data_IF_491300671687
#
_entry.id   IF_491300671687
#
_cell.length_a   1.000
_cell.length_b   1.000
_cell.length_c   1.000
_cell.angle_alpha   90.00
_cell.angle_beta   90.00
_cell.angle_gamma   90.00
#
_symmetry.space_group_name_H-M   'P 1'
#
loop_
_entity.id
_entity.type
_entity.pdbx_description
1 polymer ?
#
# COMPACT_ATOMS: atom_id res chain seq x y z
N UNK A 1 11.13 4.44 -13.68
CA UNK A 1 12.43 4.23 -12.72
C UNK A 1 12.31 5.59 -11.80
N UNK A 2 11.25 5.31 -10.31
CA UNK A 2 11.52 6.72 -9.65
C UNK A 2 12.64 6.99 -9.44
N UNK A 3 13.06 8.22 -9.29
CA UNK A 3 14.18 8.89 -9.04
C UNK A 3 14.39 9.17 -7.71
N UNK A 4 14.37 8.66 -6.35
CA UNK A 4 14.27 9.29 -4.96
C UNK A 4 15.57 9.11 -4.07
N UNK A 5 17.05 7.83 -4.69
CA UNK A 5 18.46 7.91 -3.92
C UNK A 5 19.25 7.74 -5.10
N UNK A 6 18.80 7.42 -6.65
CA UNK A 6 19.79 6.31 -7.38
C UNK A 6 21.19 7.22 -7.92
N UNK A 7 21.01 8.28 -7.54
CA UNK A 7 22.20 9.62 -8.18
C UNK A 7 22.97 10.20 -7.50
N UNK A 8 22.84 9.69 -5.70
CA UNK A 8 24.09 10.03 -4.64
C UNK A 8 25.04 9.88 -5.03
N UNK A 9 26.15 10.70 -4.63
CA UNK A 9 27.46 10.65 -4.47
C UNK A 9 28.04 9.96 -2.84
N UNK A 10 28.89 8.86 -2.78
CA UNK A 10 28.97 8.68 -1.29
C UNK A 10 29.15 9.31 -0.77
N UNK A 11 29.73 10.86 -0.41
CA UNK A 11 29.85 11.79 0.26
C UNK A 11 27.61 12.39 0.85
N UNK A 12 27.52 12.25 -0.43
CA UNK A 12 26.02 12.27 -0.16
C UNK A 12 25.40 11.57 0.99
N UNK A 13 25.29 10.27 0.40
CA UNK A 13 24.90 8.93 1.35
C UNK A 13 25.72 9.15 2.85
N UNK A 14 26.75 9.62 3.20
CA UNK A 14 27.20 9.22 4.36
C UNK A 14 26.70 10.48 4.90
N UNK A 15 26.48 11.72 4.56
CA UNK A 15 25.69 12.98 5.01
C UNK A 15 24.58 13.25 5.58
N UNK A 16 23.66 12.07 4.57
CA UNK A 16 22.42 11.75 4.97
C UNK A 16 22.11 10.61 6.30
N UNK A 17 23.44 9.92 6.64
CA UNK A 17 23.61 8.58 7.18
C UNK A 17 23.74 9.45 8.49
N UNK A 18 24.62 10.87 8.78
CA UNK A 18 25.02 11.88 9.48
C UNK A 18 23.85 12.05 10.26
N UNK A 19 22.55 12.38 9.80
CA UNK A 19 21.57 13.00 10.38
C UNK A 19 20.94 11.95 11.14
N UNK A 20 21.05 10.90 11.49
CA UNK A 20 20.53 9.66 12.49
C UNK A 20 21.50 9.09 12.95
N UNK A 21 22.68 8.71 12.63
CA UNK A 21 23.44 7.82 13.00
C UNK A 21 24.85 8.50 13.69
N UNK A 22 25.40 8.61 15.17
CA UNK A 22 26.34 9.28 15.09
C UNK A 22 27.52 8.30 15.23
N UNK A 23 28.46 8.84 14.42
CA UNK A 23 29.74 8.60 14.55
C UNK A 23 30.03 7.53 13.07
N UNK A 24 30.52 6.39 13.46
CA UNK A 24 30.60 4.65 12.47
C UNK A 24 30.93 5.64 11.29
N UNK A 25 32.07 6.17 11.23
CA UNK A 25 32.14 6.69 9.90
C UNK A 25 32.77 5.77 8.78
N UNK A 26 33.60 4.47 9.16
CA UNK A 26 33.85 3.41 8.73
C UNK A 26 33.10 2.66 8.13
N UNK A 27 32.03 2.28 8.69
CA UNK A 27 30.48 1.92 8.55
C UNK A 27 29.68 2.73 7.30
N UNK A 28 29.66 3.91 7.21
CA UNK A 28 28.75 5.10 6.87
C UNK A 28 29.23 4.85 5.53
N UNK A 29 30.79 4.78 5.46
CA UNK A 29 31.58 5.06 3.83
C UNK A 29 31.47 3.61 3.05
N UNK A 30 31.63 2.49 3.63
CA UNK A 30 31.43 1.16 3.44
C UNK A 30 30.64 1.31 2.37
N UNK A 31 29.11 1.17 3.03
CA UNK A 31 27.70 0.99 3.03
C UNK A 31 27.64 2.19 1.78
N UNK A 32 28.22 3.31 1.86
CA UNK A 32 27.77 4.47 0.37
C UNK A 32 28.31 3.93 -0.92
N UNK A 33 29.90 3.29 -0.68
CA UNK A 33 30.39 2.93 -1.76
C UNK A 33 29.65 1.81 -2.04
N UNK A 34 28.95 1.11 -1.27
CA UNK A 34 28.49 -0.09 -1.70
C UNK A 34 27.05 -0.05 -2.71
N UNK A 35 26.29 0.57 -2.06
CA UNK A 35 24.88 1.76 -2.81
C UNK A 35 25.77 2.77 -4.20
N UNK A 36 26.57 3.29 -4.10
CA UNK A 36 27.14 3.95 -5.22
C UNK A 36 27.72 2.96 -6.41
N UNK A 37 28.61 1.60 -6.53
CA UNK A 37 28.82 0.83 -7.04
C UNK A 37 27.18 0.01 -7.71
N UNK A 38 25.97 -0.10 -6.78
CA UNK A 38 25.11 -0.40 -7.61
C UNK A 38 24.55 0.74 -8.67
N UNK A 39 24.59 1.70 -8.71
CA UNK A 39 24.23 2.77 -10.06
C UNK A 39 25.16 2.37 -10.73
N UNK A 40 26.78 2.66 -10.54
CA UNK A 40 28.07 2.54 -11.53
C UNK A 40 27.65 1.02 -12.34
N UNK A 41 27.31 0.26 -11.47
CA UNK A 41 27.00 -1.32 -12.35
C UNK A 41 25.35 -1.07 -13.78
N UNK A 42 24.85 -0.06 -13.02
CA UNK A 42 23.64 -0.05 -13.92
C UNK A 42 23.99 0.95 -15.02
N UNK A 43 25.30 1.36 -15.04
CA UNK A 43 25.76 2.09 -16.27
C UNK A 43 26.85 1.61 -17.01
N UNK A 44 26.63 0.45 -16.63
CA UNK A 44 28.20 -0.72 -17.34
C UNK A 44 26.95 -1.34 -18.67
N UNK A 45 27.77 -1.26 -19.78
CA UNK A 45 26.70 -2.28 -20.96
C UNK A 45 27.43 -3.48 -20.83
N UNK A 46 26.81 -4.22 -21.83
CA UNK A 46 27.48 -5.26 -22.45
C UNK A 46 27.58 -6.50 -21.22
N UNK A 47 28.55 -7.38 -21.64
CA UNK A 47 28.62 -8.78 -21.04
C UNK A 47 29.51 -8.44 -19.33
N UNK A 48 30.09 -7.71 -19.38
CA UNK A 48 30.95 -6.65 -17.99
C UNK A 48 29.72 -6.62 -16.90
N UNK A 49 28.56 -6.19 -17.35
CA UNK A 49 27.51 -5.71 -16.46
C UNK A 49 27.06 -6.95 -15.43
N UNK A 50 26.90 -8.21 -16.16
CA UNK A 50 26.86 -9.31 -15.65
C UNK A 50 27.73 -10.62 -14.64
N UNK A 51 28.85 -9.89 -14.99
CA UNK A 51 29.94 -10.42 -14.30
C UNK A 51 29.96 -9.52 -12.91
N UNK A 52 29.90 -8.29 -12.98
CA UNK A 52 29.47 -7.97 -11.85
C UNK A 52 28.65 -7.67 -10.58
N UNK A 53 29.13 -8.71 -9.43
CA UNK A 53 28.47 -8.92 -8.12
C UNK A 53 28.47 -7.96 -7.35
N UNK A 54 27.14 -7.65 -6.88
CA UNK A 54 27.32 -6.88 -5.44
C UNK A 54 27.96 -7.09 -4.19
N UNK A 55 28.86 -6.12 -3.59
CA UNK A 55 29.56 -6.35 -2.67
C UNK A 55 29.01 -6.17 -1.71
N UNK A 56 29.13 -7.94 -1.17
CA UNK A 56 28.17 -7.67 0.56
C UNK A 56 29.02 -7.14 1.39
N UNK A 57 28.36 -6.77 2.46
CA UNK A 57 29.21 -5.51 3.61
C UNK A 57 29.03 -7.06 5.05
N UNK A 58 29.88 -7.08 5.68
CA UNK A 58 29.77 -7.58 7.00
C UNK A 58 30.20 -6.27 8.25
N UNK A 59 29.31 -6.23 9.00
CA UNK A 59 29.28 -4.96 10.02
C UNK A 59 29.79 -6.02 11.07
N UNK A 60 31.56 -5.39 11.82
CA UNK A 60 31.32 -5.55 12.89
C UNK A 60 31.75 -5.13 14.18
N UNK A 61 31.06 -5.49 15.36
CA UNK A 61 31.22 -4.60 16.49
C UNK A 61 30.24 -5.07 17.74
N UNK A 62 30.28 -4.17 18.25
CA UNK A 62 29.58 -4.79 19.75
C UNK A 62 27.72 -4.37 19.35
N UNK A 63 26.49 -5.07 20.19
CA UNK A 63 25.46 -4.87 20.11
C UNK A 63 25.21 -3.17 20.39
N UNK A 64 23.88 -2.11 19.99
CA UNK A 64 24.25 -1.12 19.74
C UNK A 64 24.67 0.03 19.52
N UNK A 65 25.89 0.02 18.92
CA UNK A 65 26.17 0.50 18.07
C UNK A 65 25.77 1.22 16.71
N UNK A 66 24.27 0.70 16.37
CA UNK A 66 23.72 1.29 14.95
C UNK A 66 24.12 0.60 14.09
N UNK A 67 24.61 -0.82 14.06
CA UNK A 67 24.84 -1.53 12.19
C UNK A 67 23.44 -1.74 12.13
N UNK A 68 22.35 -2.19 12.63
CA UNK A 68 21.16 -2.31 12.12
C UNK A 68 20.35 -1.27 11.73
N UNK A 69 20.85 0.22 12.58
CA UNK A 69 20.02 1.43 12.08
C UNK A 69 20.83 1.95 10.61
N UNK A 70 22.11 1.17 10.38
CA UNK A 70 23.12 2.10 9.32
C UNK A 70 22.16 1.25 8.24
N UNK A 71 21.81 -0.39 8.04
CA UNK A 71 21.29 -0.62 7.47
C UNK A 71 19.89 -0.59 6.92
N UNK A 72 19.27 -0.24 7.67
CA UNK A 72 17.68 0.72 8.07
C UNK A 72 17.50 1.89 7.16
N UNK A 73 18.53 2.62 7.62
CA UNK A 73 18.44 3.78 7.30
C UNK A 73 19.02 4.33 5.69
N UNK A 74 19.70 3.25 5.21
CA UNK A 74 20.81 2.85 3.49
C UNK A 74 19.53 2.66 2.89
N UNK A 75 18.29 1.65 3.58
CA UNK A 75 17.59 1.23 2.47
C UNK A 75 16.23 1.83 2.15
N UNK A 76 16.05 3.38 3.46
CA UNK A 76 15.28 3.88 3.06
C UNK A 76 15.37 5.42 2.18
N UNK A 77 16.67 5.65 2.42
CA UNK A 77 17.78 6.38 1.60
C UNK A 77 17.44 6.00 0.16
N UNK A 78 17.81 4.67 -0.15
CA UNK A 78 17.52 3.84 -1.58
C UNK A 78 16.34 3.69 -2.35
N UNK A 79 15.07 4.31 -1.18
CA UNK A 79 13.93 3.13 -1.85
C UNK A 79 14.17 1.42 -1.69
N UNK A 80 14.44 1.02 -1.01
CA UNK A 80 15.03 -0.17 -1.30
C UNK A 80 14.09 -1.28 0.04
N UNK A 81 13.27 -2.20 -0.91
CA UNK A 81 12.73 -3.44 0.54
C UNK A 81 14.00 -3.77 1.18
N UNK A 82 13.58 -3.55 2.47
CA UNK A 82 13.89 -4.51 3.81
C UNK A 82 13.83 -5.31 4.19
N UNK A 83 14.25 -6.05 4.92
CA UNK A 83 13.89 -7.39 6.06
C UNK A 83 14.70 -7.01 6.86
N UNK A 84 14.61 -7.52 7.84
CA UNK A 84 15.93 -7.89 8.94
C UNK A 84 15.45 -9.36 9.39
N UNK A 85 16.45 -10.18 9.46
CA UNK A 85 16.09 -11.64 9.91
C UNK A 85 17.53 -12.27 10.97
N UNK A 86 17.20 -13.17 11.52
CA UNK A 86 18.08 -14.00 12.81
C UNK A 86 18.10 -14.84 12.57
N UNK A 87 19.76 -14.63 12.19
CA UNK A 87 20.81 -16.52 11.56
C UNK A 87 20.13 -17.16 12.36
N UNK A 88 20.06 -17.23 14.18
CA UNK A 88 19.06 -18.41 14.78
C UNK A 88 18.39 -19.01 14.34
N UNK A 89 17.28 -18.77 13.75
CA UNK A 89 16.59 -18.82 13.89
C UNK A 89 15.93 -19.96 12.85
N UNK A 90 17.54 -20.35 11.60
CA UNK A 90 17.54 -21.34 10.83
C UNK A 90 18.60 -22.71 11.53
N UNK A 91 18.88 -22.25 12.45
CA UNK A 91 19.99 -23.20 13.01
C UNK A 91 19.59 -23.92 14.10
N UNK A 92 18.12 -23.50 14.27
CA UNK A 92 17.44 -23.98 15.78
C UNK A 92 16.93 -25.99 15.70
N UNK A 93 17.44 -26.49 16.49
CA UNK A 93 17.47 -27.75 16.32
C UNK A 93 15.84 -28.32 16.66
N UNK A 94 15.14 -28.69 15.38
CA UNK A 94 13.53 -29.11 15.41
C UNK A 94 12.54 -29.33 14.21
N UNK A 95 12.23 -30.07 14.24
CA UNK A 95 11.19 -30.82 13.06
C UNK A 95 10.70 -30.51 11.80
N UNK A 96 10.89 -28.99 11.31
CA UNK A 96 10.86 -28.53 10.03
C UNK A 96 11.81 -26.97 10.41
N UNK A 97 13.01 -26.70 10.30
CA UNK A 97 13.27 -25.47 10.33
C UNK A 97 12.85 -24.56 9.88
N UNK A 98 12.70 -22.87 9.97
CA UNK A 98 11.92 -22.02 9.04
C UNK A 98 12.97 -21.98 7.75
N UNK A 99 12.09 -22.28 6.12
CA UNK A 99 12.90 -22.09 5.20
C UNK A 99 13.95 -20.94 4.88
N UNK A 100 14.64 -21.01 4.92
CA UNK A 100 15.72 -19.65 4.37
C UNK A 100 15.20 -18.94 2.87
N UNK A 101 14.45 -19.95 2.38
CA UNK A 101 13.84 -18.99 1.23
C UNK A 101 12.57 -18.28 1.71
N UNK A 102 12.06 -18.35 2.93
CA UNK A 102 11.56 -17.70 3.45
C UNK A 102 12.04 -16.18 3.93
N UNK A 103 13.06 -15.69 3.36
CA UNK A 103 13.76 -14.58 4.21
C UNK A 103 13.48 -13.78 2.55
N UNK A 104 13.63 -14.29 1.17
CA UNK A 104 13.46 -13.73 -0.37
C UNK A 104 11.94 -13.47 -0.01
N UNK A 105 11.58 -14.62 0.30
CA UNK A 105 9.64 -14.36 0.30
C UNK A 105 9.19 -12.88 1.31
N UNK A 106 9.56 -12.86 2.20
CA UNK A 106 9.73 -11.89 3.10
C UNK A 106 10.14 -10.53 2.45
N UNK A 107 11.43 -10.96 1.78
CA UNK A 107 11.85 -9.57 1.15
C UNK A 107 10.62 -9.11 -0.27
N UNK A 108 10.39 -10.28 -0.79
CA UNK A 108 9.27 -9.79 -2.04
C UNK A 108 7.64 -9.43 -1.30
N UNK A 109 7.27 -9.43 -0.25
CA UNK A 109 6.01 -8.87 0.69
C UNK A 109 6.18 -7.95 0.75
N UNK A 110 7.71 -7.30 1.05
CA UNK A 110 7.95 -6.01 1.57
C UNK A 110 8.29 -4.47 0.58
N UNK A 111 8.71 -5.46 -0.65
CA UNK A 111 8.85 -4.46 -1.86
C UNK A 111 7.61 -4.57 -2.50
N UNK A 112 6.01 -5.62 -2.29
CA UNK A 112 5.09 -5.27 -3.00
C UNK A 112 4.75 -4.04 -1.94
N UNK A 113 4.56 -4.43 -1.06
CA UNK A 113 4.22 -3.18 0.14
C UNK A 113 4.90 -1.64 -0.25
N UNK A 114 6.34 -1.48 -0.03
CA UNK A 114 6.35 -0.87 -0.97
C UNK A 114 6.07 -0.02 -2.19
N UNK A 115 5.68 -0.62 -3.20
CA UNK A 115 5.17 0.31 -4.72
C UNK A 115 3.77 0.05 -4.55
N UNK A 116 3.36 -0.45 -3.81
CA UNK A 116 1.97 -0.32 -3.55
C UNK A 116 1.63 0.93 -2.80
N UNK A 117 2.36 1.36 -1.75
CA UNK A 117 2.14 2.71 -1.06
C UNK A 117 2.87 3.62 -2.25
N UNK A 118 3.96 3.51 -3.14
CA UNK A 118 4.17 4.57 -3.69
C UNK A 118 3.14 4.71 -5.06
N UNK A 119 2.49 3.58 -5.54
CA UNK A 119 1.57 3.69 -6.16
C UNK A 119 0.12 4.18 -6.10
N UNK A 120 -0.20 4.23 -4.77
CA UNK A 120 -1.39 4.62 -3.87
C UNK A 120 -0.84 6.23 -4.04
N UNK A 121 -0.30 6.84 -3.56
CA UNK A 121 0.29 8.29 -3.13
C UNK A 121 0.40 8.78 -4.75
N UNK A 122 0.30 8.66 -5.49
CA UNK A 122 0.46 9.16 -7.20
C UNK A 122 -0.59 9.03 -7.31
N UNK A 123 -1.68 8.03 -6.81
CA UNK A 123 -3.27 8.32 -7.62
C UNK A 123 -3.95 9.37 -6.44
N UNK A 124 -3.48 9.77 -5.45
CA UNK A 124 -4.35 9.99 -3.80
C UNK A 124 -5.38 11.20 -4.63
N UNK A 125 -4.84 12.41 -5.20
CA UNK A 125 -5.26 13.31 -6.12
C UNK A 125 -6.37 12.93 -6.80
N UNK A 126 -6.16 12.30 -7.48
CA UNK A 126 -7.09 12.13 -8.58
C UNK A 126 -8.27 10.99 -7.81
N UNK A 127 -7.88 10.13 -7.09
CA UNK A 127 -8.90 9.49 -6.41
C UNK A 127 -9.73 10.16 -5.37
N UNK A 128 -8.86 11.17 -4.79
CA UNK A 128 -9.93 12.63 -3.74
C UNK A 128 -10.58 13.34 -4.77
N UNK A 129 -10.47 13.73 -5.86
CA UNK A 129 -11.44 14.09 -6.88
C UNK A 129 -12.71 13.47 -7.16
N UNK A 130 -11.78 12.33 -7.84
CA UNK A 130 -12.99 11.24 -8.48
C UNK A 130 -14.13 10.70 -7.32
N UNK A 131 -13.39 10.74 -6.13
CA UNK A 131 -14.64 10.58 -4.36
C UNK A 131 -15.60 11.67 -4.50
N UNK A 132 -14.93 13.08 -4.54
CA UNK A 132 -15.50 14.55 -4.25
C UNK A 132 -16.55 14.69 -5.34
N UNK A 133 -16.64 13.75 -6.57
CA UNK A 133 -17.34 13.81 -7.64
C UNK A 133 -18.21 12.80 -7.65
N UNK A 134 -18.15 11.93 -6.78
CA UNK A 134 -18.99 10.84 -6.60
C UNK A 134 -20.24 11.20 -5.34
N UNK A 135 -19.72 12.22 -4.48
CA UNK A 135 -19.84 12.34 -2.98
C UNK A 135 -21.11 13.41 -3.53
N UNK A 136 -20.82 14.39 -4.30
CA UNK A 136 -21.30 15.17 -5.12
C UNK A 136 -22.88 14.73 -5.81
N UNK A 137 -22.83 13.80 -6.47
CA UNK A 137 -23.78 13.15 -7.26
C UNK A 137 -24.63 12.30 -6.05
N UNK A 138 -23.77 11.59 -4.77
CA UNK A 138 -25.11 10.98 -4.12
C UNK A 138 -25.51 11.92 -3.30
N UNK A 139 -25.48 13.49 -2.83
CA UNK A 139 -25.54 13.89 -1.89
C UNK A 139 -26.83 14.90 -2.62
N UNK A 140 -27.15 15.35 -4.23
CA UNK A 140 -28.03 15.76 -4.99
C UNK A 140 -28.91 14.51 -5.48
N UNK A 141 -28.61 13.35 -5.39
CA UNK A 141 -29.99 12.86 -6.01
C UNK A 141 -29.66 11.58 -5.37
N UNK A 142 -29.56 11.31 -4.54
CA UNK A 142 -29.45 10.30 -2.89
C UNK A 142 -29.01 8.47 -3.87
N UNK A 143 -28.85 7.64 -2.94
CA UNK A 143 -28.34 6.58 -3.79
C UNK A 143 -29.97 5.94 -4.73
N UNK A 144 -29.31 5.71 -5.92
CA UNK A 144 -30.88 4.80 -6.41
C UNK A 144 -31.21 3.75 -6.18
N UNK A 145 -32.46 4.04 -5.98
CA UNK A 145 -33.07 2.46 -5.51
C UNK A 145 -32.31 1.28 -5.85
N UNK A 146 -32.28 0.23 -5.19
CA UNK A 146 -31.98 -0.94 -5.37
C UNK A 146 -32.99 -1.57 -5.60
N UNK A 147 -33.03 -2.41 -6.85
CA UNK A 147 -33.85 -2.98 -6.96
C UNK A 147 -34.40 -4.66 -5.95
N UNK A 148 -35.35 -4.34 -5.19
CA UNK A 148 -35.63 -5.72 -3.87
C UNK A 148 -35.83 -6.59 -4.49
N UNK A 149 -34.50 -7.67 -4.04
CA UNK A 149 -35.11 -9.23 -4.49
C UNK A 149 -36.75 -9.65 -4.01
N UNK A 150 -37.20 -10.01 -5.17
CA UNK A 150 -38.62 -10.22 -4.85
C UNK A 150 -39.85 -9.82 -5.46
N UNK A 151 -40.02 -8.05 -5.81
CA UNK A 151 -40.81 -7.34 -6.78
C UNK A 151 -40.88 -8.00 -8.22
N UNK A 152 -41.74 -9.35 -8.65
CA UNK A 152 -42.34 -9.89 -9.63
C UNK A 152 -43.47 -8.79 -10.29
N UNK A 153 -42.87 -6.96 -10.42
CA UNK A 153 -44.07 -6.19 -10.77
C UNK A 153 -43.24 -5.25 -11.83
N UNK A 154 -43.93 -5.08 -12.72
CA UNK A 154 -43.45 -3.77 -13.90
C UNK A 154 -43.80 -2.82 -12.99
N UNK A 155 -42.47 -2.16 -12.03
CA UNK A 155 -42.45 -1.23 -11.88
C UNK A 155 -41.73 0.01 -13.06
N UNK A 156 -42.64 1.01 -13.58
CA UNK A 156 -41.75 1.84 -14.56
C UNK A 156 -40.21 2.52 -14.02
N UNK A 157 -39.00 2.22 -14.86
CA UNK A 157 -37.61 2.27 -14.47
C UNK A 157 -38.24 3.78 -13.74
N UNK A 158 -37.51 4.19 -12.85
CA UNK A 158 -37.73 5.46 -12.07
C UNK A 158 -36.72 6.58 -12.86
N UNK A 159 -37.60 7.33 -13.21
CA UNK A 159 -37.12 8.56 -14.21
C UNK A 159 -35.89 8.77 -13.86
N UNK A 160 -34.84 8.81 -15.13
CA UNK A 160 -33.70 9.22 -14.80
C UNK A 160 -32.87 10.47 -13.85
N UNK A 161 -32.50 10.38 -12.93
CA UNK A 161 -32.03 11.49 -12.08
C UNK A 161 -31.81 12.93 -12.64
N UNK A 162 -32.58 13.40 -12.28
CA UNK A 162 -32.37 15.03 -13.61
C UNK A 162 -30.72 15.46 -13.35
N UNK A 163 -29.55 15.61 -14.29
CA UNK A 163 -28.37 15.94 -14.46
C UNK A 163 -28.20 17.68 -14.13
N UNK A 164 -27.74 17.14 -12.62
CA UNK A 164 -27.66 18.89 -11.96
C UNK A 164 -26.72 19.32 -13.24
N UNK A 165 -26.89 20.57 -12.83
CA UNK A 165 -26.50 21.72 -13.71
C UNK A 165 -25.17 21.68 -13.28
N UNK A 166 -24.37 22.22 -14.28
CA UNK A 166 -22.90 22.39 -13.64
C UNK A 166 -22.62 23.28 -12.37
N UNK A 167 -23.42 24.28 -12.74
CA UNK A 167 -23.11 25.22 -11.53
C UNK A 167 -23.34 24.82 -10.27
N UNK A 168 -24.61 24.18 -9.94
CA UNK A 168 -24.97 23.25 -8.77
C UNK A 168 -24.23 22.29 -7.59
N UNK A 169 -23.31 21.86 -9.39
CA UNK A 169 -22.25 20.83 -8.67
C UNK A 169 -20.93 21.83 -8.59
N UNK A 170 -20.68 22.64 -8.73
CA UNK A 170 -19.39 23.24 -8.44
C UNK A 170 -20.22 23.89 -7.13
N UNK A 171 -21.04 24.51 -6.65
CA UNK A 171 -21.65 24.92 -5.68
C UNK A 171 -21.55 23.76 -4.45
N UNK A 172 -21.84 22.69 -5.05
CA UNK A 172 -21.86 21.51 -3.43
C UNK A 172 -20.33 21.43 -3.60
N UNK A 173 -19.30 21.19 -4.09
CA UNK A 173 -18.16 20.94 -4.43
C UNK A 173 -17.44 22.18 -3.61
N UNK A 174 -17.71 23.00 -3.32
CA UNK A 174 -17.32 24.34 -2.87
C UNK A 174 -17.94 24.30 -0.82
N UNK A 175 -19.33 23.91 -0.93
CA UNK A 175 -20.08 23.36 0.25
C UNK A 175 -19.18 22.37 0.92
N UNK A 176 -18.64 21.34 0.30
CA UNK A 176 -17.66 20.68 0.97
C UNK A 176 -16.83 20.12 1.04
N UNK A 177 -15.96 21.36 0.11
CA UNK A 177 -14.43 21.98 0.52
C UNK A 177 -14.90 22.59 1.49
N UNK A 178 -15.29 23.33 2.38
CA UNK A 178 -15.85 24.25 3.50
C UNK A 178 -16.35 23.68 4.62
N UNK A 179 -16.26 22.26 4.28
CA UNK A 179 -16.84 21.21 5.71
C UNK A 179 -18.58 21.49 6.14
N UNK A 180 -19.08 22.39 5.05
CA UNK A 180 -20.63 22.81 5.78
C UNK A 180 -21.36 21.65 5.77
N UNK A 181 -21.13 20.34 5.02
CA UNK A 181 -22.08 19.32 4.77
C UNK A 181 -21.45 18.29 5.60
N UNK A 182 -20.79 18.09 6.55
CA UNK A 182 -19.95 16.77 6.98
C UNK A 182 -21.10 16.25 8.01
N UNK A 183 -21.87 16.86 8.73
CA UNK A 183 -23.07 16.98 9.59
C UNK A 183 -24.10 15.45 8.13
N UNK A 184 -24.38 15.94 7.23
CA UNK A 184 -25.54 14.93 6.59
C UNK A 184 -24.78 13.62 6.35
N UNK A 185 -25.94 12.96 6.46
CA UNK A 185 -25.79 11.07 6.42
C UNK A 185 -25.71 11.16 4.62
N UNK A 186 -25.15 10.57 3.69
CA UNK A 186 -25.31 9.46 2.74
C UNK A 186 -25.23 8.02 2.68
N UNK A 187 -26.05 7.99 2.31
CA UNK A 187 -25.77 6.00 1.76
C UNK A 187 -25.13 5.49 0.77
N UNK A 188 -23.99 4.71 1.10
CA UNK A 188 -23.09 4.24 0.11
C UNK A 188 -22.94 2.99 0.25
N UNK A 189 -23.26 2.28 -1.13
CA UNK A 189 -22.96 0.94 -1.15
C UNK A 189 -21.16 0.97 -1.11
N UNK A 190 -21.02 -0.17 0.03
CA UNK A 190 -19.80 -0.53 0.20
C UNK A 190 -19.37 -1.89 0.40
N UNK A 191 -18.29 -2.27 -0.39
CA UNK A 191 -18.06 -3.79 -0.36
C UNK A 191 -18.00 -4.54 0.92
N UNK A 192 -19.28 -5.93 0.70
CA UNK A 192 -19.55 -6.68 2.06
C UNK A 192 -18.12 -7.30 1.95
N UNK A 193 -17.41 -6.95 2.90
CA UNK A 193 -16.66 -8.03 3.32
C UNK A 193 -17.39 -9.28 4.25
N UNK A 194 -17.74 -10.46 3.39
CA UNK A 194 -18.22 -11.94 3.80
C UNK A 194 -18.48 -11.85 5.20
N UNK A 195 -19.78 -12.70 5.20
CA UNK A 195 -19.49 -12.26 7.19
C UNK A 195 -19.30 -13.25 8.18
N UNK A 196 -18.90 -12.25 9.21
CA UNK A 196 -17.91 -12.63 10.26
C UNK A 196 -17.62 -13.89 10.88
N UNK A 197 -19.11 -14.65 10.58
CA UNK A 197 -19.13 -15.99 10.95
C UNK A 197 -18.02 -17.40 10.32
N UNK A 198 -17.47 -16.83 9.24
CA UNK A 198 -16.73 -17.79 8.59
C UNK A 198 -15.22 -17.82 9.29
N UNK A 199 -15.09 -16.43 9.79
CA UNK A 199 -13.68 -16.00 10.41
C UNK A 199 -13.70 -16.48 11.86
N UNK A 200 -14.65 -16.74 12.66
CA UNK A 200 -14.30 -17.29 14.00
C UNK A 200 -14.87 -19.02 13.93
N UNK A 201 -14.76 -19.63 12.62
CA UNK A 201 -14.65 -21.09 12.91
C UNK A 201 -13.18 -22.02 12.15
N UNK A 202 -12.43 -20.61 11.50
CA UNK A 202 -10.81 -21.17 10.89
C UNK A 202 -9.77 -20.91 12.69
N UNK A 203 -10.66 -22.15 12.98
CA UNK A 203 -9.48 -22.81 14.10
C UNK A 203 -8.00 -23.34 13.23
N UNK A 204 -7.02 -23.23 13.73
CA UNK A 204 -5.98 -23.70 13.55
C UNK A 204 -5.42 -24.30 12.42
N UNK A 205 -5.01 -23.51 11.42
CA UNK A 205 -4.61 -24.34 10.18
C UNK A 205 -4.98 -23.97 8.93
N UNK A 206 -6.12 -22.96 8.68
CA UNK A 206 -7.05 -22.53 7.62
C UNK A 206 -6.85 -21.53 7.04
N UNK A 207 -5.96 -20.87 7.53
CA UNK A 207 -5.86 -18.78 7.42
C UNK A 207 -5.50 -18.27 6.44
N UNK A 208 -4.39 -19.39 5.41
CA UNK A 208 -3.94 -18.64 4.12
C UNK A 208 -4.98 -19.57 2.89
N UNK A 209 -5.62 -20.45 3.11
CA UNK A 209 -6.80 -20.60 1.99
C UNK A 209 -7.89 -19.86 2.16
N UNK A 210 -8.16 -19.31 3.56
CA UNK A 210 -9.26 -18.51 3.67
C UNK A 210 -8.94 -17.36 3.17
N UNK A 211 -7.51 -16.55 3.01
CA UNK A 211 -7.51 -15.54 2.13
C UNK A 211 -7.62 -15.31 0.89
N UNK A 212 -7.16 -16.42 0.19
CA UNK A 212 -6.72 -16.83 -1.55
C UNK A 212 -8.46 -17.57 -2.11
N UNK A 213 -9.09 -18.11 -1.27
CA UNK A 213 -10.56 -18.24 -1.45
C UNK A 213 -11.56 -16.88 -1.34
N UNK A 214 -11.31 -15.98 -0.29
CA UNK A 214 -11.64 -14.68 -0.39
C UNK A 214 -11.96 -13.75 -1.80
N UNK A 215 -10.24 -13.61 -2.10
CA UNK A 215 -10.40 -13.18 -3.51
C UNK A 215 -10.55 -13.78 -5.03
N UNK A 216 -10.38 -14.97 -4.91
CA UNK A 216 -11.72 -15.67 -5.80
C UNK A 216 -13.00 -15.52 -5.93
N UNK A 217 -13.53 -15.80 -4.33
CA UNK A 217 -14.84 -15.31 -4.38
C UNK A 217 -15.30 -13.86 -5.08
N UNK A 218 -14.40 -12.72 -4.56
CA UNK A 218 -14.20 -11.17 -5.02
C UNK A 218 -14.11 -11.25 -6.57
N UNK A 219 -13.78 -12.11 -7.00
CA UNK A 219 -12.83 -12.06 -8.40
C UNK A 219 -13.95 -12.47 -9.34
N UNK A 220 -14.81 -13.03 -8.87
CA UNK A 220 -16.27 -13.90 -10.23
C UNK A 220 -17.28 -12.52 -10.04
N UNK A 221 -17.89 -11.89 -11.28
CA UNK A 221 -18.45 -11.21 -11.34
C UNK A 221 -19.89 -11.58 -10.94
N UNK A 222 -20.74 -10.73 -10.59
CA UNK A 222 -21.60 -10.77 -9.92
C UNK A 222 -22.33 -11.28 -8.29
N UNK A 223 -21.01 -11.68 -7.47
CA UNK A 223 -21.13 -12.40 -6.38
C UNK A 223 -20.41 -11.50 -5.09
N UNK A 224 -19.87 -10.21 -5.74
CA UNK A 224 -19.54 -9.21 -4.70
C UNK A 224 -20.78 -8.19 -4.01
N UNK A 225 -21.41 -8.76 -2.79
CA UNK A 225 -22.48 -8.23 -2.16
C UNK A 225 -21.92 -7.29 -1.68
N UNK A 226 -22.86 -5.83 -1.81
CA UNK A 226 -22.74 -4.22 -1.42
C UNK A 226 -23.56 -4.22 -0.44
N UNK A 227 -22.93 -3.83 0.58
CA UNK A 227 -24.43 -3.51 1.86
C UNK A 227 -24.04 -1.80 1.77
N UNK A 228 -25.76 -1.92 1.82
CA UNK A 228 -25.81 -0.44 1.69
C UNK A 228 -25.32 0.16 3.47
N UNK A 229 -24.54 1.13 3.51
CA UNK A 229 -24.40 1.84 5.38
C UNK A 229 -24.95 3.30 4.80
N UNK A 230 -25.49 3.43 5.70
CA UNK A 230 -25.71 5.38 6.25
C UNK A 230 -24.19 5.68 6.68
N UNK A 231 -23.88 6.48 6.33
CA UNK A 231 -22.34 7.33 6.62
C UNK A 231 -22.56 8.38 6.82
N UNK A 232 -21.67 9.22 7.42
CA UNK A 232 -21.61 10.69 7.57
C UNK A 232 -20.49 10.90 6.24
N UNK A 233 -20.69 12.68 5.66
CA UNK A 233 -19.85 12.77 4.51
C UNK A 233 -18.35 12.88 4.07
N UNK A 234 -17.61 12.95 5.70
CA UNK A 234 -16.64 12.50 5.82
C UNK A 234 -15.94 11.53 5.90
N UNK A 235 -16.69 10.23 6.55
CA UNK A 235 -16.90 9.00 6.64
C UNK A 235 -16.80 8.48 4.81
N UNK A 236 -18.01 8.88 3.97
CA UNK A 236 -18.11 8.24 2.71
C UNK A 236 -16.82 9.13 1.78
N UNK A 237 -16.29 10.08 2.12
CA UNK A 237 -14.84 10.15 1.48
C UNK A 237 -13.92 9.56 1.48
N UNK A 238 -13.84 9.02 2.90
CA UNK A 238 -12.78 8.33 2.99
C UNK A 238 -12.96 6.87 2.24
N UNK A 239 -14.06 6.14 2.17
CA UNK A 239 -14.99 4.60 1.68
C UNK A 239 -14.80 5.27 -0.07
N UNK A 240 -14.98 6.26 -0.44
CA UNK A 240 -14.88 6.70 -1.80
C UNK A 240 -13.13 6.67 -2.77
N UNK A 241 -12.70 6.79 -1.37
CA UNK A 241 -11.25 7.62 -1.93
C UNK A 241 -10.01 6.67 -2.34
#
# INVERSE_FOLDING_TARGET
>A
MPAGGANLTPREIVSELDRYIVGQSAAKRAVAIALRNRWRRQRVTGELRDEITPKNIILIGPTGVGKTEIARRLARLAQAPFVKVEASKFTEVGYVGRDVESMVRDLVEASISLVREEETAKVRTRAREAAEDRLVELLAHGTPPSPRPGSMGFAAPPPPPGRLGDAEREKLRAQLRAGTLDDRTVEVDVADAGPTFLRNFSGQGMEEIGVNLSDLFRSMPGMARTRRRSVTVPEALDLLA
#
